data_IF_648050018479
#
_entry.id   IF_648050018479
#
_cell.length_a   1.000
_cell.length_b   1.000
_cell.length_c   1.000
_cell.angle_alpha   90.00
_cell.angle_beta   90.00
_cell.angle_gamma   90.00
#
_symmetry.space_group_name_H-M   'P 1'
#
loop_
_entity.id
_entity.type
_entity.pdbx_description
1 polymer ?
#
# COMPACT_ATOMS: atom_id res chain seq x y z
N UNK A 1 2.75 22.56 -8.79
CA UNK A 1 2.55 21.36 -9.89
C UNK A 1 1.19 22.06 -10.36
N UNK A 2 1.21 21.30 -11.53
CA UNK A 2 0.29 21.53 -12.57
C UNK A 2 -0.59 20.30 -12.18
N UNK A 3 -2.04 20.14 -12.00
CA UNK A 3 -3.46 19.45 -12.20
C UNK A 3 -2.69 18.27 -12.38
N UNK A 4 -2.54 18.04 -14.00
CA UNK A 4 -1.94 16.81 -14.85
C UNK A 4 -1.20 15.60 -14.41
N UNK A 5 0.12 16.51 -13.92
CA UNK A 5 0.97 16.35 -13.10
C UNK A 5 0.55 15.12 -12.10
N UNK A 6 -0.16 15.99 -10.65
CA UNK A 6 -0.74 15.83 -9.91
C UNK A 6 -1.25 13.79 -9.93
N UNK A 7 -2.66 14.03 -11.12
CA UNK A 7 -2.79 12.91 -11.79
C UNK A 7 -1.87 11.38 -12.22
N UNK A 8 -1.28 12.10 -12.94
CA UNK A 8 0.05 11.27 -13.23
C UNK A 8 0.38 10.42 -12.45
N UNK A 9 1.41 11.69 -11.20
CA UNK A 9 1.80 10.97 -9.93
C UNK A 9 1.00 9.90 -9.02
N UNK A 10 -0.26 10.34 -9.23
CA UNK A 10 -0.96 9.80 -8.46
C UNK A 10 -1.54 8.21 -8.95
N UNK A 11 -1.60 7.92 -10.11
CA UNK A 11 -1.26 6.88 -10.76
C UNK A 11 -0.56 6.44 -10.95
N UNK A 12 0.95 6.50 -11.11
CA UNK A 12 1.57 5.95 -10.87
C UNK A 12 2.14 5.52 -9.54
N UNK A 13 2.39 6.35 -8.36
CA UNK A 13 2.49 5.64 -7.25
C UNK A 13 1.41 4.77 -6.50
N UNK A 14 -0.07 4.97 -7.43
CA UNK A 14 -0.81 3.70 -7.18
C UNK A 14 -0.55 2.85 -7.58
N UNK A 15 -0.33 2.46 -8.62
CA UNK A 15 -0.01 1.17 -9.60
C UNK A 15 1.35 0.68 -8.78
N UNK A 16 2.42 1.22 -8.64
CA UNK A 16 3.48 1.04 -7.80
C UNK A 16 3.06 0.73 -6.91
N UNK A 17 2.35 0.79 -5.73
CA UNK A 17 2.16 0.51 -4.62
C UNK A 17 1.48 -1.05 -4.79
N UNK A 18 0.10 -1.12 -6.02
CA UNK A 18 -0.64 -2.24 -6.21
C UNK A 18 0.23 -3.59 -6.73
N UNK A 19 1.01 -3.36 -7.58
CA UNK A 19 2.33 -3.94 -7.83
C UNK A 19 3.51 -4.58 -6.55
N UNK A 20 3.56 -3.72 -5.92
CA UNK A 20 4.52 -4.54 -4.33
C UNK A 20 3.33 -5.06 -3.63
N UNK A 21 1.93 -4.45 -3.35
CA UNK A 21 1.34 -5.36 -2.90
C UNK A 21 1.49 -7.09 -3.38
N UNK A 22 1.12 -6.94 -4.64
CA UNK A 22 0.36 -8.51 -5.37
C UNK A 22 1.84 -9.06 -5.33
N UNK A 23 3.44 -8.25 -4.98
CA UNK A 23 4.44 -9.26 -5.13
C UNK A 23 4.56 -9.78 -3.53
N UNK A 24 4.38 -8.67 -2.96
CA UNK A 24 4.67 -9.24 -1.71
C UNK A 24 3.55 -10.47 -0.65
N UNK A 25 2.16 -10.35 -0.99
CA UNK A 25 1.31 -11.43 -0.83
C UNK A 25 1.75 -12.26 -1.43
N UNK A 26 2.10 -12.29 -2.77
CA UNK A 26 2.45 -13.41 -3.45
C UNK A 26 3.95 -14.17 -2.90
N UNK A 27 4.78 -13.01 -2.20
CA UNK A 27 6.06 -14.21 -1.63
C UNK A 27 5.55 -14.55 -0.27
N UNK A 28 4.96 -13.64 0.46
CA UNK A 28 4.26 -14.29 2.00
C UNK A 28 3.60 -15.39 1.52
N UNK A 29 2.49 -15.88 0.35
CA UNK A 29 1.71 -17.59 0.43
C UNK A 29 2.72 -18.26 0.22
N UNK A 30 4.02 -18.25 -1.00
CA UNK A 30 4.64 -18.70 -0.93
C UNK A 30 5.72 -19.71 -0.21
N UNK A 31 5.88 -18.82 0.97
CA UNK A 31 6.77 -18.69 1.89
C UNK A 31 5.63 -20.04 2.99
N UNK A 32 4.32 -19.80 3.40
CA UNK A 32 3.50 -20.86 3.73
C UNK A 32 3.08 -21.36 3.04
N UNK A 33 2.56 -22.13 1.58
CA UNK A 33 2.43 -23.05 0.74
C UNK A 33 3.48 -23.58 0.55
N UNK A 34 4.64 -22.97 -0.03
CA UNK A 34 5.78 -23.52 -0.95
C UNK A 34 4.81 -23.60 -2.12
N UNK A 35 3.97 -23.43 -2.51
CA UNK A 35 3.40 -23.17 -4.20
C UNK A 35 3.83 -22.12 -4.86
N UNK A 36 4.46 -23.02 -6.17
CA UNK A 36 5.05 -22.26 -6.89
C UNK A 36 4.48 -21.51 -7.94
N UNK A 37 3.47 -21.29 -7.93
CA UNK A 37 2.61 -20.49 -8.62
C UNK A 37 3.30 -18.99 -7.84
N UNK A 38 3.16 -19.00 -6.60
CA UNK A 38 3.38 -17.44 -5.55
C UNK A 38 2.25 -16.22 -6.05
N UNK A 39 1.04 -16.80 -6.29
CA UNK A 39 -0.30 -15.99 -6.54
C UNK A 39 -0.42 -15.25 -5.15
N UNK A 40 -0.55 -13.69 -5.67
CA UNK A 40 -0.34 -12.90 -4.72
C UNK A 40 -1.77 -11.96 -4.44
N UNK A 41 -2.16 -11.46 -3.99
CA UNK A 41 -3.53 -11.10 -3.36
C UNK A 41 -3.82 -9.52 -3.00
N UNK A 42 -5.07 -8.80 -3.83
CA UNK A 42 -5.03 -7.83 -3.56
C UNK A 42 -6.48 -6.69 -3.54
N UNK A 43 -6.65 -6.30 -2.45
CA UNK A 43 -7.95 -5.18 -2.27
C UNK A 43 -7.67 -3.97 -3.75
N UNK A 44 -9.07 -4.14 -4.17
CA UNK A 44 -9.28 -3.03 -5.15
C UNK A 44 -8.80 -1.16 -4.50
N UNK A 45 -9.25 -1.43 -3.12
CA UNK A 45 -9.16 -0.32 -2.27
C UNK A 45 -7.57 0.23 -1.87
N UNK A 46 -6.78 -0.31 -2.32
CA UNK A 46 -5.61 -0.69 -2.13
C UNK A 46 -4.48 0.49 -3.18
N UNK A 47 -5.09 0.30 -4.30
CA UNK A 47 -5.15 1.38 -5.33
C UNK A 47 -5.26 3.12 -4.95
N UNK A 48 -6.37 3.64 -4.37
CA UNK A 48 -6.57 4.49 -4.14
C UNK A 48 -5.89 5.23 -3.08
N UNK A 49 -5.90 4.02 -2.02
CA UNK A 49 -4.51 4.53 -0.59
C UNK A 49 -2.99 4.59 -0.95
N UNK A 50 -2.37 3.81 -2.04
CA UNK A 50 -1.47 3.85 -2.52
C UNK A 50 -1.17 5.20 -3.18
N UNK A 51 -2.05 5.16 -4.21
CA UNK A 51 -1.91 6.52 -5.07
C UNK A 51 -1.73 7.85 -4.07
N UNK A 52 -2.50 7.57 -3.35
CA UNK A 52 -2.79 9.18 -2.20
C UNK A 52 -1.37 9.43 -1.33
N UNK A 53 -0.34 8.13 -1.23
CA UNK A 53 0.72 8.65 -0.83
C UNK A 53 1.80 9.83 -1.32
N UNK A 54 1.31 9.95 -2.96
CA UNK A 54 1.42 11.74 -3.16
C UNK A 54 1.54 12.73 -2.47
N UNK A 55 0.34 12.87 -1.77
CA UNK A 55 -0.03 13.93 -0.68
C UNK A 55 1.35 13.70 0.63
N UNK A 56 1.19 13.17 1.27
CA UNK A 56 2.03 12.42 2.29
C UNK A 56 4.23 12.69 1.43
N UNK A 57 4.09 12.60 0.08
CA UNK A 57 5.61 12.86 -0.80
C UNK A 57 5.48 14.04 -0.84
N UNK A 58 4.77 14.82 -1.10
CA UNK A 58 4.67 16.76 -1.09
C UNK A 58 4.90 17.14 -0.05
N UNK A 59 4.38 16.61 1.20
CA UNK A 59 3.95 17.09 2.61
C UNK A 59 5.70 17.40 3.14
N UNK A 60 6.28 16.17 2.68
CA UNK A 60 8.14 15.38 3.87
C UNK A 60 8.84 16.24 2.92
N UNK A 61 8.85 16.36 1.70
CA UNK A 61 9.09 17.32 0.56
C UNK A 61 8.96 19.00 0.99
N UNK A 62 8.32 19.42 1.24
CA UNK A 62 8.08 20.87 1.49
C UNK A 62 8.59 21.61 2.88
N UNK A 63 8.03 20.17 4.00
CA UNK A 63 8.69 20.60 5.53
C UNK A 63 9.63 19.59 5.89
N UNK A 64 10.35 18.90 5.71
CA UNK A 64 11.18 18.38 5.82
C UNK A 64 12.35 17.86 4.67
N UNK A 65 12.01 19.11 3.60
CA UNK A 65 13.07 18.19 2.82
C UNK A 65 14.71 18.52 2.62
N UNK A 66 15.17 19.58 3.68
CA UNK A 66 16.33 19.59 4.35
C UNK A 66 17.08 18.78 5.14
N UNK A 67 15.86 17.71 5.79
CA UNK A 67 16.81 16.71 6.38
C UNK A 67 17.78 15.28 5.86
N UNK A 68 17.71 14.87 6.85
CA UNK A 68 19.22 13.57 6.40
C UNK A 68 18.44 12.82 5.78
N UNK A 69 18.88 11.92 4.58
CA UNK A 69 17.50 11.32 3.87
C UNK A 69 17.32 9.83 4.38
N UNK A 70 18.01 9.94 5.53
CA UNK A 70 17.05 8.48 6.46
C UNK A 70 16.52 9.19 7.13
N UNK A 71 16.20 10.19 8.13
CA UNK A 71 14.69 10.50 8.60
C UNK A 71 14.15 11.01 8.15
N UNK A 72 14.65 11.26 6.46
CA UNK A 72 13.07 11.35 5.58
C UNK A 72 12.68 10.38 5.01
N UNK A 73 13.87 9.27 4.92
CA UNK A 73 13.16 7.53 4.94
C UNK A 73 12.18 7.73 5.82
N UNK A 74 12.87 7.65 7.56
CA UNK A 74 11.40 7.41 8.80
C UNK A 74 10.62 7.80 8.26
N UNK A 75 10.40 9.19 7.97
CA UNK A 75 9.17 10.50 8.14
C UNK A 75 8.01 9.48 6.98
N UNK A 76 8.59 9.05 6.02
CA UNK A 76 8.03 8.64 5.12
C UNK A 76 6.91 7.14 5.31
N UNK A 77 8.25 6.20 5.83
CA UNK A 77 7.26 5.36 6.66
C UNK A 77 6.68 4.63 7.79
N UNK A 78 6.78 6.13 8.72
CA UNK A 78 5.77 6.37 9.61
C UNK A 78 4.43 7.41 8.95
N UNK A 79 4.30 7.92 8.07
CA UNK A 79 3.15 8.80 7.30
C UNK A 79 2.28 7.71 6.26
N UNK A 80 3.18 6.57 5.60
CA UNK A 80 2.57 5.90 4.68
C UNK A 80 1.44 5.47 5.26
N UNK A 81 2.65 4.33 6.39
CA UNK A 81 2.25 3.47 7.40
C UNK A 81 0.70 3.97 8.17
N UNK A 82 0.85 4.81 8.55
CA UNK A 82 -0.50 5.65 9.33
C UNK A 82 -1.59 6.25 8.43
N UNK A 83 -1.21 6.37 6.88
CA UNK A 83 -2.91 6.57 6.22
C UNK A 83 -3.49 5.03 5.64
N UNK A 84 -1.91 4.15 6.05
CA UNK A 84 -2.68 2.41 5.36
C UNK A 84 -3.65 1.99 6.37
N UNK A 85 -2.81 2.01 7.65
CA UNK A 85 -3.53 1.92 8.66
C UNK A 85 -5.24 2.55 8.96
N UNK A 86 -5.04 3.63 8.94
CA UNK A 86 -6.07 4.63 9.04
C UNK A 86 -7.38 4.48 8.16
N UNK A 87 -7.24 3.89 6.34
CA UNK A 87 -7.94 3.94 5.57
C UNK A 87 -8.46 2.57 5.61
N UNK A 88 -8.02 1.69 6.00
CA UNK A 88 -8.07 0.13 6.17
C UNK A 88 -8.99 0.09 7.69
N UNK A 89 -8.49 0.84 8.88
CA UNK A 89 -9.38 0.75 9.49
C UNK A 89 -11.01 1.28 9.52
N UNK A 90 -11.31 2.80 8.56
CA UNK A 90 -12.34 3.00 7.95
C UNK A 90 -13.00 1.65 6.96
N UNK A 91 -12.05 1.43 6.01
CA UNK A 91 -12.63 0.36 5.28
C UNK A 91 -13.39 -0.65 6.05
N UNK A 92 -12.31 -1.70 7.05
CA UNK A 92 -12.81 -2.53 7.95
C UNK A 92 -14.40 -1.57 8.81
N UNK A 93 -14.45 -0.56 9.28
CA UNK A 93 -15.59 -0.44 9.89
C UNK A 93 -17.34 -0.27 9.07
N UNK A 94 -16.84 0.07 7.38
CA UNK A 94 -17.79 0.05 6.67
C UNK A 94 -18.20 -0.94 6.40
N UNK A 95 -17.19 -1.71 5.82
CA UNK A 95 -17.54 -2.95 5.02
C UNK A 95 -17.09 -4.64 5.61
N UNK A 96 -17.22 -4.08 6.82
CA UNK A 96 -16.96 -5.22 7.87
C UNK A 96 -15.52 -6.05 7.72
N UNK A 97 -14.49 -6.10 6.68
CA UNK A 97 -13.50 -6.64 6.35
C UNK A 97 -12.09 -5.32 6.03
N UNK A 98 -11.03 -5.65 6.69
CA UNK A 98 -9.79 -4.63 6.36
C UNK A 98 -9.12 -5.07 4.74
N UNK A 99 -8.60 -4.07 3.97
CA UNK A 99 -8.41 -4.27 2.61
C UNK A 99 -7.39 -5.35 2.96
N UNK A 100 -6.63 -5.79 3.85
CA UNK A 100 -4.90 -6.46 3.54
C UNK A 100 -5.85 -8.00 4.41
N UNK A 101 -7.15 -8.30 4.95
CA UNK A 101 -7.12 -9.26 5.58
C UNK A 101 -7.55 -10.73 4.22
N UNK A 102 -6.24 -11.15 3.72
CA UNK A 102 -6.42 -12.23 3.11
C UNK A 102 -7.05 -13.77 3.65
N UNK A 103 -6.51 -13.37 4.82
CA UNK A 103 -6.67 -15.22 5.73
C UNK A 103 -7.30 -15.86 5.58
N UNK A 104 -8.75 -15.50 5.23
CA UNK A 104 -9.79 -16.58 4.46
C UNK A 104 -9.34 -17.30 3.33
N UNK A 105 -8.50 -16.51 2.09
CA UNK A 105 -9.02 -16.82 1.13
C UNK A 105 -7.69 -17.96 1.09
N UNK A 106 -6.50 -17.78 2.09
CA UNK A 106 -5.42 -18.63 2.19
C UNK A 106 -5.61 -19.99 2.58
N UNK A 107 -6.61 -19.82 3.23
CA UNK A 107 -7.42 -21.53 4.01
C UNK A 107 -8.17 -22.62 2.86
N UNK A 108 -8.65 -21.52 2.37
CA UNK A 108 -9.94 -22.34 1.46
C UNK A 108 -8.89 -22.76 0.25
N UNK A 109 -8.15 -22.06 0.05
CA UNK A 109 -7.16 -22.71 -1.75
C UNK A 109 -6.03 -23.89 -1.11
N UNK A 110 -6.20 -24.15 0.62
CA UNK A 110 -5.29 -25.15 1.02
C UNK A 110 -5.79 -26.30 1.45
N UNK A 111 -6.90 -26.56 1.18
CA UNK A 111 -7.68 -27.84 1.14
C UNK A 111 -8.05 -28.47 -0.36
#
# INVERSE_FOLDING_TARGET
MKLLESIFLFIFFGSAGVLIEVLWSGFNNFIKTKDSRIIGHISVWMFPIYGSTLFIILFVQTYAGGFFWLARGTLYAILITFLEFRSGWIIRKIFGKAPWSYASIDKENSI
#
